data_IF_946159942602
#
_entry.id   IF_946159942602
#
_cell.length_a   1.000
_cell.length_b   1.000
_cell.length_c   1.000
_cell.angle_alpha   90.00
_cell.angle_beta   90.00
_cell.angle_gamma   90.00
#
_symmetry.space_group_name_H-M   'P 1'
#
loop_
_entity.id
_entity.type
_entity.pdbx_description
1 polymer ?
#
# COMPACT_ATOMS: atom_id res chain seq x y z
N UNK A 1 12.56 7.67 -13.87
CA UNK A 1 11.74 7.56 -12.74
C UNK A 1 11.19 5.97 -12.51
N UNK A 2 12.14 5.60 -11.28
CA UNK A 2 11.81 3.87 -11.11
C UNK A 2 10.84 4.48 -9.55
N UNK A 3 9.76 3.41 -10.17
CA UNK A 3 8.08 3.50 -9.08
C UNK A 3 8.06 2.14 -8.73
N UNK A 4 8.05 2.27 -7.49
CA UNK A 4 7.81 1.07 -6.30
C UNK A 4 6.50 1.08 -6.09
N UNK A 5 5.66 -0.42 -6.13
CA UNK A 5 4.28 -0.99 -5.77
C UNK A 5 4.73 -1.65 -4.03
N UNK A 6 3.82 -1.39 -3.24
CA UNK A 6 3.49 -2.56 -2.36
C UNK A 6 2.15 -2.56 -1.57
N UNK A 7 1.56 -3.63 -1.79
CA UNK A 7 -0.10 -3.63 -1.07
C UNK A 7 0.21 -3.95 0.56
N UNK A 8 -0.85 -4.02 0.91
CA UNK A 8 -0.73 -4.31 2.19
C UNK A 8 -2.30 -3.40 3.11
N UNK A 9 -2.88 -3.91 4.55
CA UNK A 9 -3.53 -3.41 5.25
C UNK A 9 -3.36 -2.18 5.78
N UNK A 10 -2.20 -2.24 6.35
CA UNK A 10 -1.39 -1.04 7.07
C UNK A 10 -2.62 -0.77 8.68
N UNK A 11 -2.60 -1.49 8.86
CA UNK A 11 -3.80 -1.28 10.67
C UNK A 11 -2.42 -1.43 11.53
N UNK A 12 -3.61 -0.10 12.28
CA UNK A 12 -2.17 0.35 13.62
C UNK A 12 -1.12 0.33 13.17
N UNK A 13 -0.49 1.49 11.90
CA UNK A 13 0.83 1.31 11.99
C UNK A 13 1.75 1.17 13.14
N UNK A 14 2.82 0.80 12.98
CA UNK A 14 3.79 0.86 13.55
C UNK A 14 5.27 0.79 13.40
N UNK A 15 6.17 0.94 14.09
CA UNK A 15 8.05 1.00 13.78
C UNK A 15 7.86 -0.38 12.58
N UNK A 16 7.26 -1.23 12.87
CA UNK A 16 7.82 -2.18 11.46
C UNK A 16 7.33 -1.94 9.98
N UNK A 17 6.33 -1.38 10.15
CA UNK A 17 5.71 -0.56 9.15
C UNK A 17 6.31 0.81 8.64
N UNK A 18 6.93 1.49 9.02
CA UNK A 18 7.76 2.09 8.95
C UNK A 18 9.21 2.16 8.08
N UNK A 19 9.66 1.05 8.97
CA UNK A 19 10.55 0.45 7.98
C UNK A 19 10.59 -0.40 7.23
N UNK A 20 9.32 -1.03 6.81
CA UNK A 20 9.14 -1.49 5.29
C UNK A 20 8.93 -0.70 4.54
N UNK A 21 8.30 0.20 4.42
CA UNK A 21 7.93 1.40 3.60
C UNK A 21 8.97 2.20 3.36
N UNK A 22 10.00 2.40 4.31
CA UNK A 22 11.15 3.24 4.02
C UNK A 22 12.26 2.13 3.34
N UNK A 23 12.61 0.74 3.10
CA UNK A 23 13.46 -0.29 2.92
C UNK A 23 12.48 -0.11 1.08
N UNK A 24 11.18 -0.06 1.18
CA UNK A 24 10.74 0.03 -0.26
C UNK A 24 10.99 1.52 -0.96
N UNK A 25 11.02 2.19 -0.56
CA UNK A 25 11.40 3.54 -0.98
C UNK A 25 12.76 3.61 -1.73
N UNK A 26 13.46 3.12 -0.86
CA UNK A 26 14.76 2.71 -1.09
C UNK A 26 15.40 2.23 -2.59
N UNK A 27 14.13 1.07 -3.23
CA UNK A 27 14.27 0.26 -3.64
C UNK A 27 14.16 1.03 -5.41
N UNK A 28 13.87 2.56 -5.11
CA UNK A 28 13.20 3.50 -6.46
C UNK A 28 13.11 4.81 -6.18
N UNK A 29 12.50 5.78 -6.92
CA UNK A 29 12.55 6.99 -6.43
C UNK A 29 10.97 7.69 -6.36
N UNK A 30 10.30 6.49 -5.83
CA UNK A 30 8.60 6.99 -5.93
C UNK A 30 7.92 5.58 -5.68
N UNK A 31 7.55 5.86 -3.97
CA UNK A 31 6.37 4.50 -3.42
C UNK A 31 5.12 4.84 -3.51
N UNK A 32 4.33 3.72 -4.23
CA UNK A 32 2.87 3.88 -4.44
C UNK A 32 2.62 2.57 -3.40
N UNK A 33 1.36 2.79 -2.49
CA UNK A 33 1.12 1.70 -1.80
C UNK A 33 -0.98 1.44 -1.90
N UNK A 34 -0.63 0.35 -2.25
CA UNK A 34 -2.13 0.05 -2.61
C UNK A 34 -2.55 -0.78 -0.86
N UNK A 35 -3.46 0.02 -0.73
CA UNK A 35 -4.02 -0.04 0.50
C UNK A 35 -5.30 -0.52 0.35
N UNK A 36 -5.70 -1.67 1.40
CA UNK A 36 -6.80 -2.61 1.28
C UNK A 36 -8.24 -1.84 1.56
N UNK A 37 -9.27 -2.15 1.29
CA UNK A 37 -10.00 -1.70 1.38
C UNK A 37 -10.67 -2.00 2.78
N UNK A 38 -11.90 -1.56 3.45
CA UNK A 38 -12.17 -2.21 4.63
C UNK A 38 -13.11 -3.37 3.66
N UNK A 39 -14.00 -3.51 2.56
CA UNK A 39 -14.48 -4.17 1.64
C UNK A 39 -14.44 -5.39 1.51
N UNK A 40 -12.57 -5.25 0.69
CA UNK A 40 -11.60 -6.26 0.65
C UNK A 40 -11.23 -7.28 1.99
N UNK A 41 -10.84 -6.73 3.19
CA UNK A 41 -10.49 -7.28 4.06
C UNK A 41 -11.49 -7.98 4.56
N UNK A 42 -12.92 -7.52 4.64
CA UNK A 42 -13.81 -8.18 4.92
C UNK A 42 -14.34 -9.53 3.75
N UNK A 43 -14.35 -9.43 3.00
CA UNK A 43 -14.80 -10.49 1.99
C UNK A 43 -13.52 -11.39 1.71
N UNK A 44 -12.17 -11.01 1.79
CA UNK A 44 -11.19 -11.64 0.98
C UNK A 44 -10.61 -12.42 2.04
N UNK A 45 -9.82 -11.88 3.40
CA UNK A 45 -9.74 -12.05 4.44
C UNK A 45 -10.43 -12.35 5.72
N UNK A 46 -11.80 -12.01 5.66
CA UNK A 46 -12.15 -12.64 6.83
C UNK A 46 -12.08 -11.37 8.13
N UNK A 47 -11.22 -10.31 7.64
CA UNK A 47 -10.38 -9.50 8.47
C UNK A 47 -11.14 -8.11 9.16
N UNK A 48 -11.69 -7.41 10.13
CA UNK A 48 -12.00 -6.26 10.32
C UNK A 48 -11.05 -5.36 11.47
N UNK A 49 -10.61 -3.90 9.94
CA UNK A 49 -9.85 -3.44 10.47
C UNK A 49 -10.31 -2.52 11.85
N UNK A 50 -9.05 -2.49 12.63
CA UNK A 50 -9.32 -1.35 13.96
C UNK A 50 -9.63 0.01 13.41
N UNK A 51 -8.69 0.81 12.41
CA UNK A 51 -9.14 1.77 11.21
C UNK A 51 -9.65 1.52 10.43
N UNK A 52 -10.66 2.51 9.79
CA UNK A 52 -11.04 2.46 8.76
C UNK A 52 -10.09 2.68 7.34
N UNK A 53 -10.46 3.03 6.38
CA UNK A 53 -9.86 2.99 5.28
C UNK A 53 -9.13 3.92 5.00
N UNK A 54 -10.52 5.76 5.01
CA UNK A 54 -10.19 6.23 5.29
C UNK A 54 -8.80 7.12 6.46
N UNK A 55 -9.14 6.20 7.52
CA UNK A 55 -8.02 6.79 9.03
C UNK A 55 -6.23 6.28 8.25
N UNK A 56 -6.94 4.93 7.96
CA UNK A 56 -5.36 3.93 7.32
C UNK A 56 -4.69 5.10 6.08
N UNK A 57 -5.25 5.31 5.32
CA UNK A 57 -5.36 6.33 3.98
C UNK A 57 -4.27 7.60 4.42
N UNK A 58 -5.48 7.93 5.30
CA UNK A 58 -4.65 9.71 6.11
C UNK A 58 -3.17 9.22 6.37
N UNK A 59 -3.11 8.57 7.51
CA UNK A 59 -2.07 7.85 8.30
C UNK A 59 -0.37 7.60 7.21
N UNK A 60 -0.81 6.65 6.35
CA UNK A 60 -0.35 6.51 5.46
C UNK A 60 0.61 7.72 4.58
N UNK A 61 -0.66 8.50 4.09
CA UNK A 61 0.00 9.79 3.17
C UNK A 61 0.62 10.98 3.84
N UNK A 62 0.93 10.41 5.48
CA UNK A 62 1.53 11.93 5.86
C UNK A 62 3.13 11.19 6.53
N UNK A 63 2.75 9.88 5.93
CA UNK A 63 4.84 9.08 6.00
C UNK A 63 5.44 9.92 4.75
N UNK A 64 6.51 10.19 5.15
CA UNK A 64 7.17 10.93 4.34
C UNK A 64 8.11 9.81 2.94
N UNK A 65 7.71 8.36 3.58
CA UNK A 65 8.68 7.94 2.42
C UNK A 65 7.42 7.27 0.88
N UNK A 66 5.69 7.38 1.49
CA UNK A 66 4.81 7.05 0.71
C UNK A 66 4.56 8.35 -0.52
N UNK A 67 4.47 8.22 -1.34
CA UNK A 67 4.16 9.27 -2.43
C UNK A 67 2.44 9.15 -2.99
N UNK A 68 2.27 8.33 -3.11
CA UNK A 68 0.94 7.79 -3.74
C UNK A 68 0.04 6.46 -2.96
N UNK A 69 -1.15 6.93 -2.26
CA UNK A 69 -2.18 5.78 -1.98
C UNK A 69 -2.80 5.54 -2.84
N UNK A 70 -3.34 4.46 -3.56
CA UNK A 70 -4.47 3.98 -4.16
C UNK A 70 -5.19 2.60 -3.54
N UNK A 71 -6.15 2.79 -3.76
CA UNK A 71 -7.02 1.25 -3.04
C UNK A 71 -7.00 -0.01 -3.71
N UNK A 72 -6.44 -1.39 -2.56
CA UNK A 72 -6.88 -2.53 -3.78
C UNK A 72 -8.32 -2.91 -3.21
N UNK A 73 -8.73 -3.35 -3.70
CA UNK A 73 -10.13 -4.03 -4.01
C UNK A 73 -10.07 -5.24 -4.62
N UNK A 74 -9.66 -6.15 -5.14
CA UNK A 74 -9.43 -7.01 -5.53
C UNK A 74 -8.18 -7.60 -6.00
N UNK A 75 -7.94 -9.20 -5.75
CA UNK A 75 -5.99 -9.49 -6.04
C UNK A 75 -5.79 -9.55 -7.32
N UNK A 76 -6.69 -9.21 -8.58
CA UNK A 76 -6.40 -9.26 -9.94
C UNK A 76 -6.11 -8.09 -10.65
N UNK A 77 -6.04 -6.97 -9.63
CA UNK A 77 -5.78 -5.85 -9.99
C UNK A 77 -4.19 -5.22 -9.64
N UNK A 78 -3.59 -6.04 -9.46
CA UNK A 78 -1.73 -5.63 -9.34
C UNK A 78 -1.56 -5.92 -10.87
N UNK A 79 -1.83 -6.92 -11.51
CA UNK A 79 -1.81 -6.34 -13.19
C UNK A 79 -1.59 -5.28 -13.82
N UNK A 80 -3.15 -4.84 -13.49
CA UNK A 80 -3.52 -3.53 -14.33
C UNK A 80 -3.00 -2.23 -13.61
N UNK A 81 -2.43 -1.93 -11.82
CA UNK A 81 -2.10 -1.12 -11.79
C UNK A 81 -0.27 -1.20 -12.12
N UNK A 82 0.23 -2.15 -11.93
CA UNK A 82 1.59 -2.27 -12.60
C UNK A 82 1.79 -1.61 -14.23
N UNK A 83 0.63 -1.71 -14.82
CA UNK A 83 0.73 -1.13 -16.54
C UNK A 83 0.17 0.83 -15.81
N UNK A 84 -0.55 0.36 -15.49
CA UNK A 84 -1.54 2.11 -15.57
C UNK A 84 -0.67 2.94 -14.41
N UNK A 85 0.04 2.34 -13.30
CA UNK A 85 1.01 3.62 -12.73
C UNK A 85 2.48 3.40 -13.06
N UNK A 86 2.56 2.36 -14.14
CA UNK A 86 4.33 2.36 -14.68
C UNK A 86 4.92 1.91 -13.50
N UNK A 87 4.85 0.72 -13.07
CA UNK A 87 6.18 0.17 -11.97
C UNK A 87 6.77 -0.84 -12.27
N UNK A 88 8.09 -0.63 -11.81
CA UNK A 88 8.88 -0.90 -12.22
C UNK A 88 9.47 -2.37 -11.39
N UNK A 89 8.88 -2.32 -9.81
CA UNK A 89 9.66 -2.96 -8.84
C UNK A 89 8.13 -2.96 -8.03
N UNK A 90 8.10 -4.40 -7.48
CA UNK A 90 7.15 -4.85 -6.41
C UNK A 90 7.87 -5.44 -5.69
N UNK A 91 7.65 -4.94 -4.36
CA UNK A 91 8.30 -5.22 -2.92
C UNK A 91 7.06 -5.81 -2.16
N UNK A 92 7.06 -7.46 -1.79
CA UNK A 92 6.25 -7.68 -0.79
C UNK A 92 6.46 -7.59 0.88
N UNK A 93 5.23 -6.94 1.59
CA UNK A 93 5.62 -6.91 2.78
C UNK A 93 5.54 -7.78 3.75
#
# INVERSE_FOLDING_TARGET
MKRVITYGTFDLLHYGHINLLRRARQMGDYLIVGLSTDEFNWNEKQKKCYFSYEKRKQLLEAIRYVDLVIPEENWEQKRTDVKEYHVDTFVMG
#
